data_IF_084115942798
#
_entry.id   IF_084115942798
#
_cell.length_a   1.000
_cell.length_b   1.000
_cell.length_c   1.000
_cell.angle_alpha   90.00
_cell.angle_beta   90.00
_cell.angle_gamma   90.00
#
_symmetry.space_group_name_H-M   'P 1'
#
loop_
_entity.id
_entity.type
_entity.pdbx_description
1 polymer ?
#
# COMPACT_ATOMS: atom_id res chain seq x y z
N UNK A 1 -18.31 16.27 -19.22
CA UNK A 1 -18.27 14.08 -19.04
C UNK A 1 -17.34 13.97 -20.33
N UNK A 2 -16.30 14.58 -20.81
CA UNK A 2 -15.22 14.26 -22.03
C UNK A 2 -13.79 13.72 -21.70
N UNK A 3 -13.35 13.97 -20.73
CA UNK A 3 -12.26 14.12 -20.23
C UNK A 3 -11.58 12.59 -19.54
N UNK A 4 -12.76 11.89 -19.19
CA UNK A 4 -12.65 10.93 -18.18
C UNK A 4 -12.35 9.64 -18.97
N UNK A 5 -13.29 9.43 -20.03
CA UNK A 5 -13.27 8.29 -21.03
C UNK A 5 -11.93 8.85 -22.22
N UNK A 6 -11.72 9.71 -22.51
CA UNK A 6 -10.48 9.91 -22.78
C UNK A 6 -9.38 9.41 -22.45
N UNK A 7 -9.12 9.94 -20.98
CA UNK A 7 -8.14 9.35 -20.09
C UNK A 7 -8.21 7.91 -19.94
N UNK A 8 -8.97 7.37 -19.81
CA UNK A 8 -9.29 5.61 -19.85
C UNK A 8 -8.88 4.83 -21.13
N UNK A 9 -9.20 5.28 -22.09
CA UNK A 9 -8.61 4.84 -23.68
C UNK A 9 -7.35 4.97 -23.90
N UNK A 10 -6.73 6.23 -22.96
CA UNK A 10 -5.50 6.50 -23.60
C UNK A 10 -4.54 5.76 -22.06
N UNK A 11 -4.85 5.64 -21.25
CA UNK A 11 -4.16 4.86 -20.02
C UNK A 11 -3.04 3.93 -20.32
N UNK A 12 -3.43 3.31 -21.20
CA UNK A 12 -2.54 1.76 -21.98
C UNK A 12 -1.61 1.99 -22.41
N UNK A 13 -1.65 3.41 -23.88
CA UNK A 13 -0.74 3.77 -24.41
C UNK A 13 0.59 4.38 -23.86
N UNK A 14 -0.39 5.20 -23.09
CA UNK A 14 0.43 6.09 -21.85
C UNK A 14 1.29 5.34 -21.41
N UNK A 15 1.33 4.38 -20.46
CA UNK A 15 1.58 3.09 -19.70
C UNK A 15 3.12 2.56 -19.99
N UNK A 16 2.21 2.39 -21.56
CA UNK A 16 3.62 1.83 -22.66
C UNK A 16 4.64 2.24 -22.98
N UNK A 17 3.83 3.61 -23.49
CA UNK A 17 4.83 4.63 -24.15
C UNK A 17 6.02 4.95 -22.50
N UNK A 18 5.71 5.31 -21.09
CA UNK A 18 6.60 5.52 -20.06
C UNK A 18 7.49 4.41 -19.87
N UNK A 19 6.61 3.00 -19.81
CA UNK A 19 7.92 1.61 -19.41
C UNK A 19 8.73 1.96 -20.45
N UNK A 20 8.68 1.98 -21.67
CA UNK A 20 9.82 1.99 -22.99
C UNK A 20 10.34 3.42 -22.87
N UNK A 21 10.45 4.98 -22.26
CA UNK A 21 10.61 5.93 -22.59
C UNK A 21 11.62 5.85 -20.76
N UNK A 22 11.14 4.91 -19.70
CA UNK A 22 12.08 4.15 -18.11
C UNK A 22 12.85 3.08 -18.45
N UNK A 23 12.89 2.50 -19.87
CA UNK A 23 13.87 1.77 -20.68
C UNK A 23 13.88 0.11 -19.51
N UNK A 24 12.47 0.39 -19.30
CA UNK A 24 12.41 -1.20 -18.26
C UNK A 24 12.74 -2.31 -18.37
N UNK A 25 12.48 -2.58 -19.79
CA UNK A 25 12.80 -4.36 -20.13
C UNK A 25 14.63 -3.95 -20.09
N UNK A 26 15.15 -3.25 -20.82
CA UNK A 26 16.60 -3.49 -20.65
C UNK A 26 17.26 -3.30 -18.83
N UNK A 27 16.97 -2.18 -18.32
CA UNK A 27 17.22 -2.58 -16.99
C UNK A 27 17.17 -4.02 -15.94
N UNK A 28 15.43 -4.38 -16.37
CA UNK A 28 15.70 -5.97 -16.22
C UNK A 28 16.76 -6.82 -16.62
N UNK A 29 16.85 -6.86 -17.89
CA UNK A 29 17.76 -7.34 -18.60
C UNK A 29 19.22 -7.62 -18.51
N UNK A 30 19.72 -6.48 -17.77
CA UNK A 30 20.89 -6.01 -17.71
C UNK A 30 21.39 -6.02 -16.03
N UNK A 31 20.21 -5.86 -15.44
CA UNK A 31 20.43 -5.52 -13.53
C UNK A 31 19.96 -6.75 -12.83
N UNK A 32 18.55 -7.10 -12.69
CA UNK A 32 18.00 -7.50 -12.14
C UNK A 32 17.75 -9.01 -12.58
N UNK A 33 18.67 -9.70 -13.12
CA UNK A 33 18.31 -11.32 -13.33
C UNK A 33 19.19 -11.71 -11.85
N UNK A 34 17.51 -12.79 -11.41
CA UNK A 34 18.02 -13.60 -10.58
C UNK A 34 17.49 -12.37 -9.42
N UNK A 35 16.71 -11.49 -9.27
CA UNK A 35 16.18 -10.74 -8.46
C UNK A 35 14.58 -11.34 -8.34
N UNK A 36 14.16 -11.22 -7.35
CA UNK A 36 12.57 -11.59 -7.06
C UNK A 36 11.95 -10.14 -6.38
N UNK A 37 12.54 -9.15 -6.29
CA UNK A 37 11.95 -8.54 -4.95
C UNK A 37 12.33 -6.61 -5.47
N UNK A 38 11.98 -5.97 -5.79
CA UNK A 38 12.06 -4.49 -6.33
C UNK A 38 11.59 -3.75 -4.84
N UNK A 39 12.52 -2.85 -4.62
CA UNK A 39 12.39 -1.78 -3.45
C UNK A 39 12.58 -0.56 -3.91
N UNK A 40 11.43 -0.03 -4.83
CA UNK A 40 11.38 1.32 -5.05
C UNK A 40 11.76 2.90 -4.31
N UNK A 41 12.34 3.15 -4.19
CA UNK A 41 12.25 4.44 -3.76
C UNK A 41 12.17 6.05 -4.60
N UNK A 42 10.71 6.06 -4.95
CA UNK A 42 10.57 7.11 -5.98
C UNK A 42 10.90 8.75 -5.87
N UNK A 43 11.73 9.56 -6.45
CA UNK A 43 11.59 10.92 -6.12
C UNK A 43 10.39 11.60 -6.56
N UNK A 44 9.74 12.68 -5.78
CA UNK A 44 8.73 13.30 -6.05
C UNK A 44 7.43 13.05 -6.91
N UNK A 45 7.51 13.43 -7.91
CA UNK A 45 6.00 13.44 -8.80
C UNK A 45 6.38 11.55 -9.80
N UNK A 46 7.27 11.32 -9.44
CA UNK A 46 7.54 9.32 -9.57
C UNK A 46 6.51 8.79 -8.67
N UNK A 47 6.89 9.05 -6.85
CA UNK A 47 5.11 8.26 -6.44
C UNK A 47 4.09 8.25 -7.57
N UNK A 48 3.29 8.51 -8.79
CA UNK A 48 2.18 8.95 -9.02
C UNK A 48 2.06 7.79 -10.72
N UNK A 49 3.80 7.08 -10.62
CA UNK A 49 3.95 6.15 -11.48
C UNK A 49 3.37 5.10 -11.31
N UNK A 50 2.29 4.16 -11.88
CA UNK A 50 1.65 2.80 -11.35
C UNK A 50 2.68 2.00 -11.56
N UNK A 51 4.00 2.00 -11.28
CA UNK A 51 5.27 0.63 -11.86
C UNK A 51 4.76 -0.72 -11.62
N UNK A 52 4.12 -0.98 -10.77
CA UNK A 52 3.25 -2.46 -10.85
C UNK A 52 2.62 -2.50 -12.11
N UNK A 53 2.03 -1.36 -12.75
CA UNK A 53 0.92 -1.69 -13.94
C UNK A 53 2.08 -1.42 -15.38
N UNK A 54 3.49 -1.16 -15.05
CA UNK A 54 3.94 -1.03 -16.55
C UNK A 54 4.77 -2.14 -17.61
N UNK A 55 4.44 -2.04 -18.45
CA UNK A 55 4.66 -3.42 -19.11
C UNK A 55 6.14 -3.86 -19.13
N UNK A 56 6.33 -5.07 -19.23
CA UNK A 56 7.96 -5.61 -19.09
C UNK A 56 7.65 -6.38 -20.64
N UNK A 57 6.31 -6.51 -21.30
CA UNK A 57 6.28 -7.21 -22.63
C UNK A 57 5.85 -8.65 -22.68
N UNK A 58 5.56 -9.33 -23.84
CA UNK A 58 4.68 -10.60 -23.44
C UNK A 58 3.58 -10.60 -22.74
N UNK A 59 2.22 -9.16 -23.07
CA UNK A 59 1.71 -9.16 -22.21
C UNK A 59 1.25 -9.40 -20.61
N UNK A 60 2.42 -8.89 -20.17
CA UNK A 60 3.55 -8.86 -18.47
C UNK A 60 3.63 -7.88 -18.29
N UNK A 61 3.52 -7.73 -16.73
CA UNK A 61 3.42 -6.59 -16.36
C UNK A 61 5.04 -6.55 -14.85
N UNK A 62 5.24 -5.36 -14.94
CA UNK A 62 6.36 -5.60 -13.83
C UNK A 62 5.83 -6.11 -12.44
N UNK A 63 4.86 -5.96 -12.23
CA UNK A 63 3.99 -6.90 -11.00
C UNK A 63 4.02 -8.16 -10.94
N UNK A 64 3.82 -8.96 -12.43
CA UNK A 64 3.90 -10.39 -12.57
C UNK A 64 5.37 -11.42 -12.20
N UNK A 65 6.55 -10.26 -12.36
CA UNK A 65 7.73 -10.74 -12.19
C UNK A 65 8.37 -10.68 -10.85
N UNK A 66 8.02 -9.35 -10.18
CA UNK A 66 8.60 -8.77 -8.97
C UNK A 66 7.52 -8.67 -7.94
N UNK A 67 7.89 -9.26 -6.72
CA UNK A 67 7.14 -8.17 -5.26
C UNK A 67 8.08 -6.95 -5.85
N UNK A 68 6.92 -6.13 -5.49
CA UNK A 68 7.26 -4.48 -5.31
C UNK A 68 6.64 -3.93 -4.25
N UNK A 69 7.96 -3.25 -3.47
CA UNK A 69 7.69 -1.95 -2.34
C UNK A 69 8.11 -0.90 -2.45
N UNK A 70 7.63 0.02 -1.73
CA UNK A 70 7.91 1.10 -1.96
C UNK A 70 8.20 2.27 -0.57
N UNK A 71 8.86 2.48 -0.50
CA UNK A 71 9.71 3.16 0.55
C UNK A 71 9.98 4.66 0.67
N UNK A 72 9.53 5.60 1.49
CA UNK A 72 10.03 7.00 0.77
C UNK A 72 11.33 7.55 1.10
N UNK A 73 12.51 6.53 2.07
CA UNK A 73 13.69 6.86 1.54
C UNK A 73 14.48 5.56 1.86
N UNK A 74 15.98 5.70 1.75
CA UNK A 74 17.05 4.88 2.11
C UNK A 74 16.87 4.47 3.67
N UNK A 75 16.89 6.01 4.07
CA UNK A 75 16.81 6.28 5.80
C UNK A 75 15.92 5.24 6.71
N UNK A 76 14.54 5.36 6.21
CA UNK A 76 13.54 4.31 6.50
C UNK A 76 13.96 2.96 6.43
N UNK A 77 14.28 2.58 5.35
CA UNK A 77 14.62 1.14 4.67
C UNK A 77 15.17 0.79 5.66
N UNK A 78 16.80 1.33 6.36
CA UNK A 78 17.93 1.51 7.32
C UNK A 78 16.78 0.61 8.49
N UNK A 79 16.33 1.81 8.79
CA UNK A 79 15.78 1.85 10.37
C UNK A 79 14.87 0.34 10.33
N UNK A 80 14.26 0.02 9.29
CA UNK A 80 12.64 -0.82 8.88
C UNK A 80 14.14 -2.68 8.96
N UNK A 81 15.09 -2.42 8.49
CA UNK A 81 16.45 -3.48 8.32
C UNK A 81 16.53 -3.77 9.85
N UNK A 82 16.53 -2.54 10.66
CA UNK A 82 17.42 -2.37 12.24
C UNK A 82 16.10 -3.55 12.90
N UNK A 83 15.16 -3.67 12.85
CA UNK A 83 14.01 -4.13 13.31
C UNK A 83 14.29 -5.63 13.67
N UNK A 84 13.77 -6.29 14.29
CA UNK A 84 13.74 -7.94 15.20
C UNK A 84 12.97 -8.51 14.31
N UNK A 85 13.27 -9.91 13.84
CA UNK A 85 12.31 -10.45 12.63
C UNK A 85 11.45 -11.51 13.62
N UNK A 86 10.27 -11.06 12.98
CA UNK A 86 8.87 -11.95 13.08
C UNK A 86 9.19 -12.91 13.14
N UNK A 87 9.64 -13.45 14.37
CA UNK A 87 9.31 -15.50 14.23
C UNK A 87 8.08 -15.77 13.82
N UNK A 88 8.02 -17.24 13.07
CA UNK A 88 6.64 -17.56 12.75
C UNK A 88 5.59 -17.59 14.08
N UNK A 89 5.95 -18.15 14.89
CA UNK A 89 5.24 -18.24 16.65
C UNK A 89 4.56 -16.74 17.12
N UNK A 90 5.36 -15.70 16.72
CA UNK A 90 4.95 -14.12 16.90
C UNK A 90 3.70 -13.85 15.73
N UNK A 91 3.72 -14.64 14.57
CA UNK A 91 2.75 -14.31 13.58
C UNK A 91 1.41 -14.45 13.92
N UNK A 92 1.47 -15.82 14.93
CA UNK A 92 -0.21 -16.38 15.07
C UNK A 92 -0.38 -15.43 16.99
N UNK A 93 0.07 -14.87 17.62
CA UNK A 93 0.10 -14.03 18.52
C UNK A 93 -0.79 -12.77 18.26
N UNK A 94 -0.29 -12.02 16.93
CA UNK A 94 -0.80 -10.76 16.29
C UNK A 94 -2.25 -10.55 16.73
N UNK A 95 -2.31 -9.48 17.23
CA UNK A 95 -3.40 -8.67 17.74
C UNK A 95 -3.73 -7.52 16.29
N UNK A 96 -5.19 -8.06 15.88
CA UNK A 96 -5.63 -7.34 15.14
C UNK A 96 -6.72 -6.63 15.50
N UNK A 97 -7.31 -5.36 14.97
CA UNK A 97 -7.41 -4.37 14.66
C UNK A 97 -8.55 -3.71 13.21
N UNK A 98 -9.81 -3.32 13.63
CA UNK A 98 -10.49 -2.86 12.30
C UNK A 98 -11.36 -1.30 12.68
N UNK A 99 -11.08 -0.79 11.44
CA UNK A 99 -11.65 0.97 11.52
C UNK A 99 -12.70 1.16 10.32
N UNK A 100 -13.85 1.41 10.59
CA UNK A 100 -14.59 1.10 9.13
C UNK A 100 -15.34 1.96 9.15
N UNK A 101 -16.05 2.45 8.30
CA UNK A 101 -16.69 3.40 7.46
C UNK A 101 -16.86 4.69 8.71
N UNK A 102 -16.15 5.41 8.91
CA UNK A 102 -16.28 6.44 10.03
C UNK A 102 -17.19 7.09 9.53
N UNK A 103 -17.99 7.48 8.57
CA UNK A 103 -19.26 8.29 8.01
C UNK A 103 -20.46 7.55 8.23
N UNK A 104 -20.21 6.31 8.09
CA UNK A 104 -21.78 5.28 8.19
C UNK A 104 -22.44 5.44 6.82
N UNK A 105 -21.61 6.05 5.60
CA UNK A 105 -22.20 6.28 4.48
C UNK A 105 -21.54 5.24 3.25
N UNK A 106 -20.44 4.03 3.52
CA UNK A 106 -19.79 3.11 2.87
C UNK A 106 -19.96 1.83 3.32
N UNK A 107 -21.17 1.54 3.05
CA UNK A 107 -21.94 -0.07 3.00
C UNK A 107 -21.00 -0.80 3.48
N UNK A 108 -20.29 -1.25 1.98
CA UNK A 108 -19.32 -1.84 1.78
C UNK A 108 -17.77 -1.94 2.59
N UNK A 109 -17.64 -0.85 3.17
CA UNK A 109 -16.74 -0.54 4.17
C UNK A 109 -17.35 -1.63 5.92
N UNK A 110 -18.49 -1.32 6.14
CA UNK A 110 -19.24 -1.77 7.58
C UNK A 110 -19.05 -3.72 6.80
N UNK A 111 -19.26 -3.98 5.94
CA UNK A 111 -18.92 -5.44 5.38
C UNK A 111 -17.29 -5.95 5.09
N UNK A 112 -17.05 -5.32 4.74
CA UNK A 112 -15.31 -5.70 4.50
C UNK A 112 -14.59 -6.04 5.86
N UNK A 113 -15.43 -4.98 6.52
CA UNK A 113 -14.53 -5.08 8.11
C UNK A 113 -15.13 -5.98 9.21
N UNK A 114 -16.62 -6.45 8.86
CA UNK A 114 -17.14 -7.37 9.69
C UNK A 114 -16.51 -9.17 9.14
N UNK A 115 -16.50 -8.81 8.08
CA UNK A 115 -15.77 -10.70 7.25
C UNK A 115 -14.54 -10.52 7.64
N UNK A 116 -13.36 -9.01 7.85
CA UNK A 116 -12.02 -9.61 8.35
C UNK A 116 -12.07 -9.76 9.74
N UNK A 117 -13.36 -8.96 10.75
CA UNK A 117 -13.37 -9.63 12.14
C UNK A 117 -13.56 -10.83 12.47
N UNK A 118 -14.38 -11.28 11.85
CA UNK A 118 -14.86 -12.92 12.02
C UNK A 118 -13.40 -13.53 10.97
N UNK A 119 -12.88 -13.15 10.11
CA UNK A 119 -12.06 -14.56 9.84
C UNK A 119 -10.43 -14.29 11.08
N UNK A 120 -10.23 -13.06 11.63
CA UNK A 120 -9.32 -13.09 12.34
C UNK A 120 -9.82 -13.20 13.81
N UNK A 121 -11.33 -13.28 14.39
CA UNK A 121 -11.51 -13.38 15.88
C UNK A 121 -11.25 -12.25 16.61
N UNK A 122 -11.37 -10.82 15.72
CA UNK A 122 -11.53 -9.33 16.10
C UNK A 122 -12.22 -9.30 17.18
N UNK A 123 -11.94 -8.97 18.22
CA UNK A 123 -12.83 -8.92 19.49
C UNK A 123 -13.64 -7.27 19.33
N UNK A 124 -14.94 -7.16 20.09
CA UNK A 124 -15.60 -6.01 19.67
C UNK A 124 -14.65 -4.54 20.21
N UNK A 125 -14.22 -4.81 21.31
CA UNK A 125 -13.45 -3.52 21.38
C UNK A 125 -11.77 -2.91 20.76
N UNK A 126 -11.36 -3.93 19.77
CA UNK A 126 -10.69 -3.42 18.63
C UNK A 126 -11.40 -3.55 17.37
N UNK A 127 -12.27 -2.79 17.31
CA UNK A 127 -12.74 -2.82 16.09
C UNK A 127 -13.68 -0.90 16.24
N UNK A 128 -13.29 0.00 15.76
CA UNK A 128 -13.96 1.11 15.59
C UNK A 128 -14.55 1.29 14.60
N UNK A 129 -16.35 1.14 14.94
CA UNK A 129 -16.79 1.57 13.65
C UNK A 129 -17.78 3.34 13.73
N UNK A 130 -18.15 3.35 12.49
CA UNK A 130 -18.85 4.65 12.57
C UNK A 130 -17.99 5.64 13.41
N UNK A 131 -19.36 6.19 14.04
CA UNK A 131 -18.81 7.61 14.90
C UNK A 131 -17.50 6.88 16.19
N UNK A 132 -16.81 6.20 15.79
CA UNK A 132 -16.22 5.61 16.67
C UNK A 132 -14.57 5.38 16.54
N UNK A 133 -14.87 5.53 14.56
CA UNK A 133 -13.37 5.95 14.24
C UNK A 133 -13.52 7.49 14.51
N UNK A 134 -12.87 7.73 15.31
CA UNK A 134 -12.01 9.37 15.65
C UNK A 134 -10.42 8.98 15.94
N UNK A 135 -10.36 9.95 15.32
CA UNK A 135 -8.34 10.23 15.24
C UNK A 135 -7.69 9.85 16.43
N UNK A 136 -8.15 10.23 17.70
CA UNK A 136 -8.01 9.91 18.79
C UNK A 136 -8.42 8.04 19.62
N UNK A 137 -9.27 7.75 18.74
CA UNK A 137 -9.57 6.54 19.22
C UNK A 137 -8.67 5.08 18.31
N UNK A 138 -8.69 5.90 16.89
CA UNK A 138 -7.58 5.07 16.03
C UNK A 138 -5.94 5.20 16.69
N UNK A 139 -5.67 6.17 17.50
CA UNK A 139 -4.12 5.91 17.82
C UNK A 139 -4.57 5.58 18.77
N UNK A 140 -5.28 5.23 19.71
CA UNK A 140 -5.42 4.39 20.88
C UNK A 140 -5.18 2.99 20.24
N UNK A 141 -5.98 3.11 19.58
CA UNK A 141 -6.17 1.22 18.94
C UNK A 141 -5.04 0.59 17.96
N UNK A 142 -3.98 1.69 17.37
CA UNK A 142 -2.86 1.81 16.68
C UNK A 142 -1.85 1.01 17.62
N UNK A 143 -2.03 1.63 19.44
CA UNK A 143 -0.90 0.78 20.63
C UNK A 143 -1.08 -0.41 20.97
N UNK A 144 -2.12 -0.78 20.52
CA UNK A 144 -2.78 -2.05 20.82
C UNK A 144 -2.82 -3.41 20.14
N UNK A 145 -2.73 -2.92 19.07
CA UNK A 145 -2.65 -4.11 18.09
C UNK A 145 -1.63 -3.89 16.83
N UNK A 146 -0.87 -4.93 16.24
CA UNK A 146 0.06 -5.10 15.50
C UNK A 146 -0.35 -4.91 13.81
N UNK A 147 -1.53 -5.45 13.92
CA UNK A 147 -1.95 -5.25 12.25
C UNK A 147 -3.50 -4.65 12.74
N UNK A 148 -4.16 -3.28 11.62
CA UNK A 148 -4.90 -2.39 11.72
C UNK A 148 -5.31 -2.61 9.95
N UNK A 149 -6.52 -2.98 10.20
CA UNK A 149 -7.20 -2.90 8.51
C UNK A 149 -7.83 -1.73 8.58
N UNK A 150 -7.80 -0.56 8.14
CA UNK A 150 -8.76 0.61 7.68
C UNK A 150 -9.35 0.69 6.10
N UNK A 151 -10.70 0.81 6.24
CA UNK A 151 -11.96 0.89 4.80
C UNK A 151 -12.58 1.95 5.47
N UNK A 152 -12.34 3.06 4.97
CA UNK A 152 -13.27 4.87 4.57
C UNK A 152 -12.89 5.33 3.66
N UNK A 153 -13.62 6.29 3.37
CA UNK A 153 -12.86 7.33 2.66
C UNK A 153 -11.74 7.45 2.47
N UNK A 154 -10.56 7.78 1.30
CA UNK A 154 -10.13 7.86 0.80
C UNK A 154 -9.97 9.62 0.23
N UNK A 155 -9.19 10.61 0.40
CA UNK A 155 -8.73 11.18 -0.87
C UNK A 155 -7.32 11.60 -1.11
N UNK A 156 -6.58 11.79 -1.98
CA UNK A 156 -5.39 12.46 -1.91
C UNK A 156 -5.32 14.03 -2.46
N UNK A 157 -4.26 14.75 -1.50
CA UNK A 157 -4.49 15.88 -1.62
C UNK A 157 -2.99 16.58 -1.99
N UNK A 158 -2.52 16.87 -2.68
CA UNK A 158 -1.40 17.27 -3.47
C UNK A 158 -0.68 18.91 -3.04
N UNK A 159 -1.91 19.74 -2.53
CA UNK A 159 -1.78 20.93 -2.27
C UNK A 159 -1.25 20.84 -0.28
N UNK A 160 -2.16 20.19 0.06
CA UNK A 160 -1.88 19.78 1.62
C UNK A 160 -2.04 18.35 1.59
N UNK A 161 -0.66 17.67 1.76
CA UNK A 161 -0.41 16.01 2.03
C UNK A 161 -0.72 15.59 3.82
N UNK A 162 -0.41 16.99 4.82
CA UNK A 162 -0.64 16.66 6.08
C UNK A 162 -2.42 17.21 6.58
N UNK A 163 -3.21 17.66 6.07
CA UNK A 163 -4.54 17.81 6.57
C UNK A 163 -5.10 16.70 6.18
N UNK A 164 -4.86 15.83 6.02
CA UNK A 164 -6.11 13.94 6.00
C UNK A 164 -5.50 13.34 7.41
N UNK A 165 -4.60 14.16 8.34
CA UNK A 165 -4.66 13.70 9.66
C UNK A 165 -6.43 13.47 10.44
N UNK A 166 -7.14 14.48 10.11
CA UNK A 166 -8.44 14.77 10.23
C UNK A 166 -9.54 13.67 9.77
N UNK A 167 -9.31 13.31 8.51
CA UNK A 167 -10.56 12.06 7.73
C UNK A 167 -9.29 10.82 7.90
N UNK A 168 -8.74 10.17 9.21
CA UNK A 168 -8.63 8.51 9.69
C UNK A 168 -7.37 8.41 8.51
N UNK A 169 -6.30 7.42 9.17
CA UNK A 169 -5.26 7.24 8.75
C UNK A 169 -5.19 5.98 7.30
N UNK A 170 -4.22 6.91 6.14
CA UNK A 170 -4.02 5.43 5.36
C UNK A 170 -2.55 4.90 5.84
N UNK A 171 -2.50 3.53 6.12
CA UNK A 171 -1.20 2.79 6.21
C UNK A 171 -1.96 1.08 6.39
N UNK A 172 -2.09 0.53 5.45
CA UNK A 172 -2.01 -0.89 6.12
C UNK A 172 -0.98 -1.61 5.15
N UNK A 173 0.35 -2.01 5.60
CA UNK A 173 1.20 -2.50 4.94
C UNK A 173 2.06 -3.84 6.10
N UNK A 174 2.23 -5.02 5.33
CA UNK A 174 2.46 -6.28 6.47
C UNK A 174 3.89 -6.47 5.14
N UNK A 175 4.75 -6.33 6.16
CA UNK A 175 5.97 -6.54 5.82
C UNK A 175 6.59 -8.00 5.79
N UNK A 176 6.89 -8.84 4.86
CA UNK A 176 7.23 -10.32 5.15
C UNK A 176 8.81 -10.05 4.51
N UNK A 177 10.38 -10.30 4.97
CA UNK A 177 11.27 -10.05 4.55
C UNK A 177 12.12 -11.59 3.75
N UNK A 178 11.94 -11.43 2.31
CA UNK A 178 12.74 -12.45 1.62
C UNK A 178 13.92 -11.62 0.62
N UNK A 179 14.97 -12.05 0.42
CA UNK A 179 15.92 -11.58 -0.84
C UNK A 179 15.64 -10.42 -1.61
N UNK A 180 16.19 -9.10 -1.11
CA UNK A 180 15.53 -7.79 -1.49
C UNK A 180 16.85 -7.21 -2.48
N UNK A 181 16.53 -6.12 -3.61
CA UNK A 181 17.11 -5.07 -4.08
C UNK A 181 16.49 -3.63 -3.54
N UNK A 182 17.46 -2.70 -3.66
CA UNK A 182 16.56 -1.35 -3.67
C UNK A 182 16.76 -0.58 -4.71
N UNK A 183 16.13 -0.31 -5.60
CA UNK A 183 16.23 0.56 -6.75
C UNK A 183 15.99 2.40 -6.29
N UNK A 184 16.58 3.17 -6.72
CA UNK A 184 16.86 4.48 -6.13
C UNK A 184 15.87 4.78 -7.73
N UNK A 185 15.11 5.34 -8.13
CA UNK A 185 14.34 5.81 -9.49
C UNK A 185 14.22 7.43 -9.09
#
# INVERSE_FOLDING_TARGET
MSDKTLWENQMQDFIEVLAQRLEIKDLIAQNLKGIEELILVPHLLLHQIPFAALPIGNNQYLADKFIIRYIASCQVLEFCKQRPNIEIGYIASLQYGTVEDANNNLACAAFEGEKIANLYNIPLEKRLIGGQATCNNYRQLAKQVQVLHSCHHAQSRLDNPSRKVRKLGKYASILVNRKRLVCQL
#
